data_IF_908151812358
#
_entry.id   IF_908151812358
#
_cell.length_a   1.000
_cell.length_b   1.000
_cell.length_c   1.000
_cell.angle_alpha   90.00
_cell.angle_beta   90.00
_cell.angle_gamma   90.00
#
_symmetry.space_group_name_H-M   'P 1'
#
loop_
_entity.id
_entity.type
_entity.pdbx_description
1 polymer ?
#
# COMPACT_ATOMS: atom_id res chain seq x y z
N UNK A 1 -8.30 -3.19 -26.70
CA UNK A 1 -8.53 -4.55 -26.89
C UNK A 1 -6.98 -5.18 -26.21
N UNK A 2 -6.68 -5.49 -24.89
CA UNK A 2 -5.24 -5.84 -24.50
C UNK A 2 -6.07 -7.02 -24.01
N UNK A 3 -5.43 -7.86 -24.37
CA UNK A 3 -5.78 -9.73 -24.52
C UNK A 3 -5.51 -10.10 -23.04
N UNK A 4 -6.50 -10.95 -23.01
CA UNK A 4 -6.65 -11.88 -21.80
C UNK A 4 -4.82 -12.66 -21.27
N UNK A 5 -3.85 -12.23 -21.86
CA UNK A 5 -2.59 -12.39 -21.41
C UNK A 5 -2.10 -13.46 -20.43
N UNK A 6 -2.30 -15.21 -21.33
CA UNK A 6 -2.16 -15.80 -19.86
C UNK A 6 -0.97 -15.44 -19.19
N UNK A 7 -0.76 -15.79 -18.08
CA UNK A 7 0.13 -15.81 -17.01
C UNK A 7 1.81 -15.57 -17.74
N UNK A 8 2.63 -15.13 -17.92
CA UNK A 8 3.62 -15.07 -18.66
C UNK A 8 4.03 -15.95 -17.40
N UNK A 9 4.55 -17.27 -18.13
CA UNK A 9 5.37 -18.56 -17.72
C UNK A 9 6.85 -18.24 -16.94
N UNK A 10 7.20 -17.45 -17.88
CA UNK A 10 8.64 -16.86 -17.85
C UNK A 10 8.39 -15.61 -16.54
N UNK A 11 7.51 -14.54 -16.56
CA UNK A 11 7.87 -13.36 -15.26
C UNK A 11 7.23 -14.32 -14.04
N UNK A 12 7.16 -15.72 -13.96
CA UNK A 12 6.18 -16.01 -12.36
C UNK A 12 6.90 -17.28 -12.25
N UNK A 13 7.83 -17.67 -13.14
CA UNK A 13 8.83 -18.79 -13.21
C UNK A 13 9.39 -19.41 -12.00
N UNK A 14 10.30 -17.92 -10.86
CA UNK A 14 10.60 -17.95 -10.05
C UNK A 14 9.90 -17.98 -8.97
N UNK A 15 8.55 -17.63 -8.76
CA UNK A 15 7.62 -17.71 -7.58
C UNK A 15 7.38 -18.58 -6.97
N UNK A 16 7.61 -18.42 -5.95
CA UNK A 16 6.58 -19.66 -5.29
C UNK A 16 5.14 -20.15 -5.67
N UNK A 17 4.60 -21.09 -5.51
CA UNK A 17 3.23 -22.24 -6.16
C UNK A 17 2.09 -20.99 -4.97
N UNK A 18 2.60 -20.71 -3.89
CA UNK A 18 1.55 -19.78 -3.11
C UNK A 18 1.49 -18.45 -3.71
N UNK A 19 2.45 -17.83 -4.46
CA UNK A 19 2.32 -16.73 -5.04
C UNK A 19 1.75 -16.73 -6.87
N UNK A 20 1.87 -18.09 -7.43
CA UNK A 20 1.38 -18.06 -8.41
C UNK A 20 -0.28 -18.41 -8.24
N UNK A 21 -0.28 -18.63 -7.33
CA UNK A 21 -1.72 -19.20 -6.33
C UNK A 21 -2.86 -17.90 -6.54
N UNK A 22 -2.10 -16.67 -5.73
CA UNK A 22 -2.30 -15.57 -5.49
C UNK A 22 -2.58 -14.49 -6.81
N UNK A 23 -1.58 -14.39 -7.82
CA UNK A 23 -1.70 -13.97 -9.24
C UNK A 23 -2.31 -14.64 -9.68
N UNK A 24 -2.92 -15.86 -9.98
CA UNK A 24 -4.12 -16.39 -10.87
C UNK A 24 -5.03 -16.01 -10.27
N UNK A 25 -5.35 -15.49 -8.60
CA UNK A 25 -6.80 -15.23 -8.40
C UNK A 25 -7.16 -13.68 -8.51
N UNK A 26 -5.77 -12.44 -8.12
CA UNK A 26 -5.86 -11.70 -8.86
C UNK A 26 -6.35 -11.23 -10.73
N UNK A 27 -5.35 -11.90 -11.49
CA UNK A 27 -5.61 -12.09 -12.63
C UNK A 27 -7.18 -12.17 -13.16
N UNK A 28 -7.84 -13.82 -12.25
CA UNK A 28 -8.84 -13.85 -12.79
C UNK A 28 -10.34 -12.89 -12.32
N UNK A 29 -9.87 -11.61 -11.00
CA UNK A 29 -10.78 -10.98 -11.03
C UNK A 29 -10.45 -9.38 -11.95
N UNK A 30 -9.63 -9.85 -12.58
CA UNK A 30 -9.72 -8.36 -13.81
C UNK A 30 -8.36 -7.42 -12.68
N UNK A 31 -7.39 -7.81 -12.15
CA UNK A 31 -6.91 -7.10 -11.45
C UNK A 31 -5.82 -5.68 -11.87
N UNK A 32 -5.65 -6.49 -13.15
CA UNK A 32 -4.87 -5.87 -14.56
C UNK A 32 -5.32 -4.46 -14.48
N UNK A 33 -6.83 -3.89 -14.34
CA UNK A 33 -7.14 -2.75 -15.10
C UNK A 33 -7.52 -2.08 -14.04
N UNK A 34 -6.93 -2.09 -12.56
CA UNK A 34 -7.47 -1.25 -11.51
C UNK A 34 -5.79 -1.16 -11.17
N UNK A 35 -5.67 0.02 -10.41
CA UNK A 35 -4.60 0.64 -10.01
C UNK A 35 -4.05 0.91 -8.38
N UNK A 36 -4.61 0.68 -7.63
CA UNK A 36 -4.85 0.52 -6.10
C UNK A 36 -5.33 -0.21 -5.43
N UNK A 37 -6.76 -1.32 -5.60
CA UNK A 37 -7.57 -2.20 -5.34
C UNK A 37 -8.02 -3.03 -6.47
N UNK A 38 -8.06 -4.57 -5.60
CA UNK A 38 -8.72 -5.29 -6.39
C UNK A 38 -10.32 -4.64 -7.19
N UNK A 39 -11.14 -5.14 -7.84
CA UNK A 39 -12.32 -4.78 -8.38
C UNK A 39 -13.22 -5.54 -7.84
N UNK A 40 -13.32 -4.88 -6.51
CA UNK A 40 -13.93 -5.37 -5.13
C UNK A 40 -15.56 -5.66 -5.82
N UNK A 41 -15.98 -5.02 -6.61
CA UNK A 41 -17.54 -5.25 -7.03
C UNK A 41 -17.55 -6.18 -8.47
N UNK A 42 -16.48 -6.42 -8.61
CA UNK A 42 -16.71 -7.49 -9.62
C UNK A 42 -17.50 -8.37 -9.75
N UNK A 43 -17.91 -9.09 -10.85
CA UNK A 43 -18.70 -10.57 -10.75
C UNK A 43 -17.59 -11.96 -10.24
N UNK A 44 -16.76 -11.41 -10.70
CA UNK A 44 -15.58 -12.36 -10.51
C UNK A 44 -15.08 -12.14 -9.13
N UNK A 45 -14.90 -11.07 -8.58
CA UNK A 45 -14.15 -11.16 -7.07
C UNK A 45 -15.64 -11.80 -6.54
N UNK A 46 -17.01 -11.61 -6.67
CA UNK A 46 -18.18 -11.94 -5.34
C UNK A 46 -18.43 -13.43 -5.44
N UNK A 47 -18.05 -13.82 -6.46
CA UNK A 47 -17.30 -15.23 -7.24
C UNK A 47 -16.70 -16.69 -6.34
N UNK A 48 -15.64 -15.33 -6.01
CA UNK A 48 -14.80 -16.13 -4.74
C UNK A 48 -15.16 -16.14 -3.89
N UNK A 49 -14.92 -17.47 -2.73
CA UNK A 49 -14.55 -17.88 -1.51
C UNK A 49 -14.35 -17.08 -0.19
N UNK A 50 -14.37 -17.21 0.74
CA UNK A 50 -13.90 -16.13 1.69
C UNK A 50 -12.47 -16.24 1.61
N UNK A 51 -12.21 -17.96 1.84
CA UNK A 51 -10.57 -17.90 1.81
C UNK A 51 -10.03 -17.53 0.58
N UNK A 52 -10.49 -17.44 -0.65
CA UNK A 52 -9.69 -16.78 -1.55
C UNK A 52 -9.53 -15.32 -1.84
N UNK A 53 -10.75 -14.57 -1.07
CA UNK A 53 -11.04 -13.05 -0.65
C UNK A 53 -9.51 -12.89 0.13
N UNK A 54 -9.50 -13.64 1.21
CA UNK A 54 -8.98 -13.20 2.15
C UNK A 54 -7.50 -13.73 1.88
N UNK A 55 -7.10 -14.37 1.15
CA UNK A 55 -5.90 -14.96 0.65
C UNK A 55 -4.96 -13.77 -0.71
N UNK A 56 -5.70 -12.73 -1.35
CA UNK A 56 -5.40 -12.10 -2.29
C UNK A 56 -5.70 -10.62 -0.90
N UNK A 57 -6.73 -10.72 -0.36
CA UNK A 57 -7.17 -8.95 0.10
C UNK A 57 -5.95 -9.01 1.66
N UNK A 58 -5.20 -10.24 1.58
CA UNK A 58 -4.54 -10.07 3.39
C UNK A 58 -2.81 -10.30 3.29
N UNK A 59 -2.26 -9.38 3.43
CA UNK A 59 -0.36 -9.86 3.51
C UNK A 59 -0.01 -9.83 5.60
N UNK A 60 0.21 -10.79 5.83
CA UNK A 60 0.33 -10.82 7.09
C UNK A 60 2.21 -10.02 7.38
N UNK A 61 2.67 -10.30 6.56
CA UNK A 61 4.29 -9.83 6.41
C UNK A 61 4.18 -8.23 6.02
N UNK A 62 2.77 -7.70 5.42
CA UNK A 62 3.32 -6.41 4.76
C UNK A 62 1.86 -5.62 6.13
N UNK A 63 1.19 -6.40 6.91
CA UNK A 63 0.78 -5.82 8.15
C UNK A 63 1.77 -6.16 9.38
N UNK A 64 2.59 -6.34 9.81
CA UNK A 64 3.60 -6.49 10.77
C UNK A 64 5.14 -5.75 9.91
N UNK A 65 5.40 -5.54 8.97
CA UNK A 65 6.23 -4.53 7.89
C UNK A 65 6.06 -3.84 7.23
N UNK A 66 4.97 -3.38 7.06
CA UNK A 66 4.32 -2.06 6.32
C UNK A 66 5.38 -1.49 5.14
N UNK A 67 6.44 -0.61 5.46
CA UNK A 67 6.55 -0.35 4.47
C UNK A 67 8.04 -0.83 4.12
N UNK A 68 8.84 -1.62 5.74
CA UNK A 68 9.59 -2.30 5.29
C UNK A 68 9.45 -3.78 4.49
N UNK A 69 8.52 -4.02 4.07
CA UNK A 69 7.71 -5.09 3.25
C UNK A 69 8.23 -4.39 2.14
N UNK A 70 7.88 -3.28 1.58
CA UNK A 70 7.96 -2.93 0.02
C UNK A 70 9.27 -2.79 0.10
N UNK A 71 10.02 -2.42 0.45
CA UNK A 71 11.63 -1.92 0.27
C UNK A 71 11.98 -3.39 -0.02
N UNK A 72 11.47 -4.25 0.81
CA UNK A 72 12.27 -5.99 0.55
C UNK A 72 11.73 -6.43 -0.22
N UNK A 73 10.74 -6.47 -1.18
CA UNK A 73 10.24 -6.81 -2.02
C UNK A 73 10.23 -5.80 -3.50
N UNK A 74 11.33 -4.93 -3.50
CA UNK A 74 12.10 -4.02 -4.04
C UNK A 74 11.29 -3.13 -4.78
N UNK A 75 9.94 -2.76 -4.30
CA UNK A 75 8.54 -1.42 -4.32
C UNK A 75 9.32 -0.38 -3.78
N UNK A 76 10.32 -0.07 -3.67
CA UNK A 76 10.92 1.03 -2.94
C UNK A 76 10.22 2.18 -2.97
N UNK A 77 9.78 2.99 -4.09
CA UNK A 77 9.61 3.85 -4.79
C UNK A 77 8.08 4.00 -3.82
N UNK A 78 7.16 2.65 -4.02
CA UNK A 78 5.71 2.61 -3.15
C UNK A 78 5.99 3.07 -1.46
N UNK A 79 7.13 1.81 -1.47
CA UNK A 79 7.20 1.97 0.08
C UNK A 79 7.81 3.48 0.20
N UNK A 80 8.42 4.46 0.22
CA UNK A 80 8.47 5.40 0.14
C UNK A 80 8.05 6.00 0.41
N UNK A 81 6.89 6.63 -0.20
CA UNK A 81 5.27 7.09 -0.29
C UNK A 81 4.58 6.61 0.38
N UNK A 82 4.09 5.63 1.07
CA UNK A 82 3.71 5.06 2.15
C UNK A 82 4.21 5.78 3.43
N UNK A 83 5.74 5.56 3.54
CA UNK A 83 6.44 6.29 4.53
C UNK A 83 6.30 7.87 4.56
N UNK A 84 6.05 8.40 3.66
CA UNK A 84 6.01 10.07 3.61
C UNK A 84 4.13 10.07 3.97
N UNK A 85 3.26 9.33 3.34
CA UNK A 85 2.02 9.36 3.53
C UNK A 85 1.37 9.00 5.04
N UNK A 86 2.22 8.04 5.57
CA UNK A 86 2.14 7.84 7.23
C UNK A 86 2.38 8.68 8.23
N UNK A 87 3.76 9.55 7.67
CA UNK A 87 3.95 10.75 8.66
C UNK A 87 2.81 12.16 8.20
N UNK A 88 2.22 11.98 7.33
CA UNK A 88 1.61 12.91 6.85
C UNK A 88 -0.12 12.85 7.61
N UNK A 89 -0.52 11.73 7.62
CA UNK A 89 -1.48 10.85 8.47
C UNK A 89 -0.87 11.23 10.03
N UNK A 90 -0.07 10.70 10.62
CA UNK A 90 0.40 11.18 11.79
C UNK A 90 0.29 12.79 12.03
N UNK A 91 0.56 13.35 10.97
CA UNK A 91 0.42 15.15 11.57
C UNK A 91 -1.05 15.30 11.73
N UNK A 92 -1.61 15.30 10.55
CA UNK A 92 -3.41 15.50 10.90
C UNK A 92 -3.89 14.76 12.04
N UNK A 93 -3.82 13.61 12.67
CA UNK A 93 -4.15 12.74 13.37
C UNK A 93 -3.67 13.68 14.95
N UNK A 94 -2.27 14.67 14.76
CA UNK A 94 -2.15 14.93 15.87
C UNK A 94 -2.61 16.58 16.43
N UNK A 95 -3.29 16.94 14.78
CA UNK A 95 -3.76 18.37 15.10
C UNK A 95 -5.43 17.93 14.95
N UNK A 96 -5.69 16.69 14.75
CA UNK A 96 -7.13 16.26 14.89
C UNK A 96 -7.78 16.13 16.78
N UNK A 97 -6.41 15.52 16.82
CA UNK A 97 -6.89 15.15 18.80
C UNK A 97 -6.74 16.04 19.34
N UNK A 98 -5.68 17.50 18.91
CA UNK A 98 -5.36 18.44 19.66
C UNK A 98 -6.85 19.14 19.74
N UNK A 99 -7.39 19.25 18.41
CA UNK A 99 -8.74 20.09 18.09
C UNK A 99 -9.92 19.32 19.07
N UNK A 100 -9.83 18.11 19.05
CA UNK A 100 -10.17 17.33 19.77
C UNK A 100 -10.66 17.20 21.28
N UNK A 101 -9.52 18.11 21.87
CA UNK A 101 -9.21 17.92 23.27
C UNK A 101 -8.63 17.07 24.19
N UNK A 102 -7.95 16.12 23.04
CA UNK A 102 -6.68 14.60 23.28
C UNK A 102 -7.54 13.63 23.72
N UNK A 103 -8.44 13.66 23.06
CA UNK A 103 -9.74 12.62 23.48
C UNK A 103 -9.83 11.05 21.94
N UNK A 104 -8.83 11.74 21.32
CA UNK A 104 -8.55 10.05 20.26
C UNK A 104 -7.85 9.26 20.33
N UNK A 105 -8.00 8.05 20.54
CA UNK A 105 -7.15 6.87 21.15
C UNK A 105 -6.35 6.66 20.16
N UNK A 106 -5.12 6.48 21.16
CA UNK A 106 -4.07 5.90 20.11
C UNK A 106 -3.68 5.03 19.47
N UNK A 107 -4.79 3.99 19.01
CA UNK A 107 -4.69 2.96 18.39
C UNK A 107 -5.22 3.25 17.09
N UNK A 108 -5.94 4.55 16.58
CA UNK A 108 -6.15 5.12 15.49
C UNK A 108 -5.01 5.94 14.40
N UNK A 109 -3.97 5.85 15.77
CA UNK A 109 -2.94 6.39 14.70
C UNK A 109 -1.99 5.25 14.36
N UNK A 110 -1.84 4.32 15.10
CA UNK A 110 -1.26 3.21 14.28
C UNK A 110 -1.45 2.17 13.85
N UNK A 111 -3.20 1.90 13.61
CA UNK A 111 -3.48 1.22 12.95
C UNK A 111 -4.06 1.32 11.86
N UNK A 112 -4.08 2.10 10.63
CA UNK A 112 -4.74 2.53 9.81
C UNK A 112 -3.59 2.23 8.63
N UNK A 113 -2.35 2.42 8.67
CA UNK A 113 -1.46 2.51 8.05
C UNK A 113 -1.40 1.41 7.45
N UNK A 114 -0.97 0.48 8.67
CA UNK A 114 -0.43 -1.26 8.50
C UNK A 114 -1.95 -1.85 8.18
N UNK A 115 -3.13 -1.91 8.33
CA UNK A 115 -4.21 -2.06 7.64
C UNK A 115 -4.19 -2.02 6.42
N UNK A 116 -4.35 -0.60 5.91
CA UNK A 116 -4.35 -0.27 4.57
C UNK A 116 -3.20 -1.27 3.39
N UNK A 117 -1.99 -1.47 3.79
CA UNK A 117 -0.69 -2.04 3.52
C UNK A 117 -0.74 -3.50 3.30
N UNK A 118 -1.56 -3.68 4.32
CA UNK A 118 -1.97 -5.65 4.14
C UNK A 118 -2.77 -5.75 3.30
N UNK A 119 -3.54 -4.74 3.05
CA UNK A 119 -4.71 -5.06 1.67
C UNK A 119 -4.12 -4.89 0.24
N UNK A 120 -3.55 -3.82 0.26
CA UNK A 120 -2.88 -3.42 -0.96
C UNK A 120 -1.88 -4.19 -1.63
N UNK A 121 -0.62 -4.89 -0.81
CA UNK A 121 0.50 -5.80 -0.95
C UNK A 121 0.32 -6.48 -1.60
N UNK A 122 -0.29 -7.90 -1.81
CA UNK A 122 -0.24 -8.77 -2.71
C UNK A 122 -0.63 -8.30 -4.18
N UNK A 123 -1.44 -6.61 -4.30
CA UNK A 123 -1.85 -6.16 -5.49
C UNK A 123 -0.50 -5.73 -6.03
N UNK A 124 0.05 -4.78 -5.18
CA UNK A 124 1.20 -4.15 -5.80
C UNK A 124 2.16 -5.16 -6.03
N UNK A 125 2.74 -6.55 -5.27
CA UNK A 125 3.55 -7.16 -5.90
C UNK A 125 3.17 -7.83 -7.30
N UNK A 126 2.10 -8.17 -7.45
CA UNK A 126 1.49 -8.76 -8.84
C UNK A 126 1.78 -7.83 -9.75
N UNK A 127 1.13 -6.29 -9.48
CA UNK A 127 1.50 -5.24 -10.48
C UNK A 127 2.72 -5.15 -11.18
N UNK A 128 3.30 -5.11 -10.40
CA UNK A 128 4.86 -4.94 -10.12
C UNK A 128 5.24 -6.37 -11.24
N UNK A 129 5.27 -7.49 -10.84
CA UNK A 129 5.70 -8.70 -11.21
C UNK A 129 5.43 -8.85 -12.75
N UNK A 130 4.32 -8.37 -12.86
CA UNK A 130 3.58 -8.68 -14.04
C UNK A 130 3.66 -7.27 -15.18
N UNK A 131 2.94 -6.39 -14.67
CA UNK A 131 3.25 -4.91 -15.59
C UNK A 131 4.55 -3.88 -15.08
N UNK A 132 5.65 -4.96 -14.68
CA UNK A 132 6.56 -3.90 -14.59
C UNK A 132 6.29 -2.56 -13.79
N UNK A 133 5.31 -2.70 -13.05
CA UNK A 133 4.88 -0.76 -12.33
C UNK A 133 5.65 -0.65 -10.96
N UNK A 134 6.10 0.39 -11.16
CA UNK A 134 7.10 1.07 -9.83
C UNK A 134 6.72 1.64 -9.18
N UNK A 135 5.31 2.90 -9.53
CA UNK A 135 4.11 3.40 -8.67
C UNK A 135 3.05 3.27 -9.30
N UNK A 136 1.94 3.66 -8.26
CA UNK A 136 0.52 3.59 -8.66
C UNK A 136 0.70 5.00 -10.17
N UNK A 137 -0.29 4.96 -11.01
CA UNK A 137 0.04 5.50 -12.21
C UNK A 137 -1.35 6.74 -11.92
N UNK A 138 -1.98 6.77 -11.04
CA UNK A 138 -2.81 7.55 -10.31
C UNK A 138 -2.08 8.77 -9.58
N UNK A 139 -0.94 9.10 -9.27
CA UNK A 139 0.32 9.29 -8.28
C UNK A 139 0.65 10.62 -9.55
N UNK A 140 1.13 11.95 -8.57
CA UNK A 140 2.12 12.34 -9.91
C UNK A 140 3.39 12.41 -10.00
N UNK A 141 3.81 12.44 -11.48
CA UNK A 141 4.69 11.81 -12.25
C UNK A 141 6.23 12.13 -10.64
N UNK A 142 6.75 13.03 -10.40
CA UNK A 142 7.07 13.51 -8.88
C UNK A 142 7.69 12.41 -8.16
N UNK A 143 6.47 11.55 -8.09
CA UNK A 143 6.67 10.02 -7.23
C UNK A 143 7.29 8.65 -7.95
N UNK A 144 7.48 9.04 -9.37
CA UNK A 144 8.21 8.03 -9.92
C UNK A 144 9.59 8.42 -10.22
N UNK A 145 9.64 9.49 -9.74
CA UNK A 145 11.36 9.54 -10.07
C UNK A 145 11.77 9.27 -8.28
N UNK A 146 13.65 9.20 -8.18
CA UNK A 146 13.78 9.47 -6.98
C UNK A 146 14.25 10.46 -5.96
N UNK A 147 14.56 11.48 -7.13
CA UNK A 147 14.01 12.79 -5.90
C UNK A 147 13.06 13.31 -5.32
N UNK A 148 11.80 12.86 -5.90
CA UNK A 148 10.60 12.91 -5.42
C UNK A 148 9.74 11.65 -4.45
N UNK A 149 10.39 10.61 -4.57
CA UNK A 149 10.26 9.21 -3.69
C UNK A 149 11.30 9.75 -2.17
N UNK A 150 12.55 10.10 -2.52
CA UNK A 150 13.62 10.80 -0.65
C UNK A 150 12.83 11.93 -0.56
N UNK A 151 12.61 12.83 -1.27
CA UNK A 151 12.54 14.65 -0.35
C UNK A 151 10.88 14.09 -0.04
N UNK A 152 9.31 13.51 -0.38
CA UNK A 152 8.75 13.12 0.28
C UNK A 152 8.65 13.40 1.74
N UNK A 153 9.16 12.03 2.05
CA UNK A 153 9.00 11.44 3.40
C UNK A 153 9.83 12.45 4.05
N UNK A 154 10.80 12.85 4.04
CA UNK A 154 11.64 13.84 4.28
C UNK A 154 11.11 14.94 4.58
N UNK A 155 10.46 15.45 3.44
CA UNK A 155 10.01 16.83 3.86
C UNK A 155 8.32 16.60 4.85
N UNK A 156 7.63 15.58 4.19
CA UNK A 156 6.76 14.63 5.56
C UNK A 156 6.74 14.63 6.98
N UNK A 157 8.28 13.87 7.09
CA UNK A 157 8.69 14.04 8.38
C UNK A 157 8.89 15.18 9.12
N UNK A 158 9.31 16.38 8.36
CA UNK A 158 9.99 18.13 8.85
C UNK A 158 8.38 18.45 9.21
N UNK A 159 7.25 18.60 8.96
CA UNK A 159 5.97 18.42 8.96
C UNK A 159 5.88 18.45 10.42
N UNK A 160 5.88 17.03 10.06
CA UNK A 160 5.76 15.96 11.42
C UNK A 160 5.82 16.55 12.85
N UNK A 161 7.58 16.76 12.57
CA UNK A 161 8.27 16.66 13.39
C UNK A 161 8.15 18.70 14.11
N UNK A 162 7.60 19.40 13.41
CA UNK A 162 7.54 20.91 13.48
C UNK A 162 6.30 20.74 13.93
N UNK A 163 4.79 20.54 13.84
CA UNK A 163 4.06 20.14 14.68
C UNK A 163 3.75 19.54 15.75
N UNK A 164 4.83 18.36 16.24
CA UNK A 164 5.07 17.90 17.43
C UNK A 164 5.65 18.79 18.25
N UNK A 165 6.77 19.50 18.02
CA UNK A 165 7.21 20.37 19.04
C UNK A 165 6.11 21.80 19.02
N UNK A 166 5.15 21.66 18.79
CA UNK A 166 4.49 22.96 19.13
C UNK A 166 3.74 22.26 20.81
N UNK A 167 2.92 23.44 21.39
CA UNK A 167 2.17 22.79 22.06
C UNK A 167 0.85 22.21 21.65
N UNK A 168 0.43 21.76 20.31
CA UNK A 168 -0.41 20.90 19.97
C UNK A 168 0.25 19.64 19.88
N UNK A 169 1.42 19.43 19.43
CA UNK A 169 2.73 18.20 19.69
C UNK A 169 2.28 17.19 21.08
N UNK A 170 1.96 17.66 22.11
CA UNK A 170 2.61 17.26 23.50
C UNK A 170 0.82 15.97 23.63
N UNK A 171 1.32 14.99 23.85
CA UNK A 171 0.46 14.27 23.64
C UNK A 171 0.66 14.02 25.35
N UNK A 172 -0.93 13.57 26.05
CA UNK A 172 -0.58 13.43 27.54
C UNK A 172 -0.26 12.38 27.90
#
# INVERSE_FOLDING_TARGET
MRDNMPMNNDATRHLSEAWKTKFALLQKIGADKTCLYPPVRSPEYKALSIKEKLNISFNPWALFFDWVYYLCKKMWLKGAFIIGATFLFYTLMTVLDALAGGVIPATLFWLPTPIICTQIANHDYYRKIIHHEEMWPGLPTIFSRPAGAIGFPLAAAGVFIAVSLTPIGVFP
#
